data_IF_435699107916
#
_entry.id   IF_435699107916
#
_cell.length_a   1.000
_cell.length_b   1.000
_cell.length_c   1.000
_cell.angle_alpha   90.00
_cell.angle_beta   90.00
_cell.angle_gamma   90.00
#
_symmetry.space_group_name_H-M   'P 1'
#
loop_
_entity.id
_entity.type
_entity.pdbx_description
1 polymer ?
#
# COMPACT_ATOMS: atom_id res chain seq x y z
N UNK A 1 -23.65 15.54 -15.85
CA UNK A 1 -22.71 16.30 -15.32
C UNK A 1 -21.49 15.31 -16.37
N UNK A 2 -20.79 16.19 -16.86
CA UNK A 2 -19.91 15.17 -17.86
C UNK A 2 -18.40 15.31 -16.44
N UNK A 3 -18.27 14.32 -15.89
CA UNK A 3 -17.20 14.44 -14.80
C UNK A 3 -15.65 14.35 -15.42
N UNK A 4 -15.07 15.55 -15.26
CA UNK A 4 -13.93 15.43 -15.69
C UNK A 4 -12.96 15.41 -14.62
N UNK A 5 -13.43 14.71 -13.50
CA UNK A 5 -12.09 14.04 -12.36
C UNK A 5 -12.65 13.17 -11.53
N UNK A 6 -11.82 12.20 -11.21
CA UNK A 6 -11.77 10.94 -10.33
C UNK A 6 -11.40 11.42 -9.26
N UNK A 7 -12.41 10.95 -8.29
CA UNK A 7 -11.55 11.17 -7.00
C UNK A 7 -11.74 10.09 -5.54
N UNK A 8 -10.78 9.57 -4.94
CA UNK A 8 -10.45 8.86 -4.09
C UNK A 8 -10.29 8.97 -2.46
N UNK A 9 -11.15 9.44 -1.35
CA UNK A 9 -10.21 9.22 -0.49
C UNK A 9 -10.66 7.78 0.57
N UNK A 10 -9.64 7.99 1.74
CA UNK A 10 -10.02 6.65 2.54
C UNK A 10 -9.35 7.38 3.89
N UNK A 11 -10.34 7.12 4.92
CA UNK A 11 -9.25 6.55 6.58
C UNK A 11 -9.02 5.36 6.30
N UNK A 12 -7.73 5.16 6.95
CA UNK A 12 -7.09 3.90 6.94
C UNK A 12 -6.04 3.47 8.24
N UNK A 13 -6.83 4.77 9.37
CA UNK A 13 -5.98 4.25 10.45
C UNK A 13 -5.81 3.08 10.86
N UNK A 14 -7.17 2.38 10.70
CA UNK A 14 -6.99 0.86 11.72
C UNK A 14 -6.15 -0.33 10.82
N UNK A 15 -6.47 0.12 9.48
CA UNK A 15 -5.64 -0.83 8.44
C UNK A 15 -4.06 -0.99 8.62
N UNK A 16 -3.82 0.87 9.28
CA UNK A 16 -2.37 0.79 9.37
C UNK A 16 -1.93 0.42 10.82
N UNK A 17 -2.48 0.55 11.66
CA UNK A 17 -2.44 0.17 12.86
C UNK A 17 -2.19 -1.45 13.05
N UNK A 18 -2.89 -2.44 12.22
CA UNK A 18 -3.02 -3.42 12.22
C UNK A 18 -1.49 -3.67 11.57
N UNK A 19 -1.12 -3.39 10.16
CA UNK A 19 0.23 -3.36 9.40
C UNK A 19 1.51 -2.91 10.29
N UNK A 20 1.04 -2.03 10.92
CA UNK A 20 2.23 -1.60 12.05
C UNK A 20 2.82 -2.47 13.23
N UNK A 21 1.52 -3.21 13.96
CA UNK A 21 1.49 -4.18 14.39
C UNK A 21 2.26 -5.61 14.05
N UNK A 22 1.87 -5.73 13.63
CA UNK A 22 1.96 -7.34 12.53
C UNK A 22 4.08 -7.15 12.10
N UNK A 23 4.12 -6.11 11.49
CA UNK A 23 5.24 -5.65 10.77
C UNK A 23 6.53 -5.03 12.02
N UNK A 24 5.83 -4.31 13.62
CA UNK A 24 7.04 -4.63 14.84
C UNK A 24 7.54 -2.59 14.01
N UNK A 25 6.65 -2.23 13.28
CA UNK A 25 7.50 -0.90 12.54
C UNK A 25 7.71 0.07 13.92
N UNK A 26 8.79 0.66 13.62
CA UNK A 26 8.89 2.31 14.56
C UNK A 26 8.63 3.36 13.70
N UNK A 27 8.71 4.11 14.56
CA UNK A 27 7.76 5.24 13.95
C UNK A 27 7.95 5.76 12.56
N UNK A 28 9.12 6.03 11.68
CA UNK A 28 9.98 6.22 10.59
C UNK A 28 8.96 5.18 9.55
N UNK A 29 9.27 3.78 10.12
CA UNK A 29 9.00 3.08 9.11
C UNK A 29 7.42 2.70 9.15
N UNK A 30 6.81 2.81 9.90
CA UNK A 30 5.27 3.38 10.43
C UNK A 30 4.67 4.05 8.93
N UNK A 31 5.44 5.38 9.24
CA UNK A 31 4.73 6.25 8.52
C UNK A 31 4.95 6.38 7.01
N UNK A 32 5.86 5.32 6.95
CA UNK A 32 6.64 4.83 5.00
C UNK A 32 5.81 3.63 4.72
N UNK A 33 5.07 2.77 5.34
CA UNK A 33 4.45 1.49 5.10
C UNK A 33 3.04 2.09 5.49
N UNK A 34 3.04 2.65 6.29
CA UNK A 34 1.31 3.57 6.56
C UNK A 34 1.21 3.85 5.17
N UNK A 35 1.30 4.82 4.46
CA UNK A 35 1.20 6.03 3.17
C UNK A 35 1.66 4.58 2.22
N UNK A 36 2.16 3.68 1.82
CA UNK A 36 2.54 2.81 1.23
C UNK A 36 0.90 1.47 1.16
N UNK A 37 0.63 1.31 2.31
CA UNK A 37 -0.55 0.23 2.18
C UNK A 37 -2.05 1.52 1.79
N UNK A 38 -2.09 2.58 2.45
CA UNK A 38 -2.89 3.33 1.85
C UNK A 38 -2.85 3.86 0.48
N UNK A 39 -1.97 3.91 -0.09
CA UNK A 39 -1.71 3.90 -1.80
C UNK A 39 -2.52 3.09 -2.06
N UNK A 40 -1.82 1.84 -1.98
CA UNK A 40 -2.39 0.49 -2.38
C UNK A 40 -3.12 0.31 -1.94
N UNK A 41 -4.08 0.35 -1.20
CA UNK A 41 -5.85 0.36 -0.67
C UNK A 41 -6.27 1.32 -2.01
N UNK A 42 -5.86 2.50 -1.93
CA UNK A 42 -7.09 3.58 -3.14
C UNK A 42 -6.90 2.90 -4.64
N UNK A 43 -5.56 2.66 -4.70
CA UNK A 43 -4.85 2.15 -6.36
C UNK A 43 -5.74 0.11 -6.57
N UNK A 44 -6.35 -0.33 -5.61
CA UNK A 44 -6.74 -1.49 -5.83
C UNK A 44 -8.08 -1.29 -5.75
N UNK A 45 -8.80 -0.73 -5.45
CA UNK A 45 -10.07 -0.29 -5.32
C UNK A 45 -10.38 0.17 -6.50
N UNK A 46 -9.63 1.04 -7.25
CA UNK A 46 -9.73 1.78 -8.54
C UNK A 46 -9.75 0.42 -9.10
N UNK A 47 -9.39 -0.66 -9.41
CA UNK A 47 -9.48 -1.88 -10.21
C UNK A 47 -11.04 -2.36 -10.50
N UNK A 48 -11.67 -2.18 -11.88
CA UNK A 48 -12.88 -2.99 -12.02
C UNK A 48 -12.89 -4.04 -12.18
N UNK A 49 -11.62 -5.09 -11.99
CA UNK A 49 -11.56 -6.25 -12.48
C UNK A 49 -11.93 -7.60 -11.13
N UNK A 50 -12.75 -8.40 -11.02
CA UNK A 50 -13.20 -9.56 -10.45
C UNK A 50 -11.95 -10.37 -9.91
N UNK A 51 -11.73 -10.70 -8.37
CA UNK A 51 -10.55 -11.53 -8.24
C UNK A 51 -9.64 -10.63 -8.72
N UNK A 52 -9.12 -9.97 -9.46
CA UNK A 52 -7.72 -9.42 -9.24
C UNK A 52 -6.92 -8.79 -8.75
N UNK A 53 -5.91 -8.63 -8.58
CA UNK A 53 -5.14 -7.97 -7.58
C UNK A 53 -3.91 -6.59 -8.02
N UNK A 54 -3.61 -6.14 -7.18
CA UNK A 54 -2.66 -5.21 -7.33
C UNK A 54 -1.48 -5.30 -6.01
N UNK A 55 0.05 -5.12 -6.57
CA UNK A 55 0.78 -5.10 -5.77
C UNK A 55 1.57 -3.94 -5.89
N UNK A 56 1.88 -3.02 -5.69
CA UNK A 56 3.16 -2.08 -5.01
C UNK A 56 4.30 -1.56 -4.49
N UNK A 57 5.44 -1.73 -4.95
CA UNK A 57 6.68 -2.48 -4.64
C UNK A 57 7.23 -0.92 -4.60
N UNK A 58 7.95 -0.68 -3.72
CA UNK A 58 8.87 0.26 -3.32
C UNK A 58 10.00 -0.15 -2.70
N UNK A 59 11.36 -0.05 -3.52
CA UNK A 59 12.81 0.64 -3.03
C UNK A 59 13.61 1.43 -3.64
N UNK A 60 14.15 2.05 -2.78
CA UNK A 60 14.44 3.37 -2.61
C UNK A 60 16.10 3.41 -1.91
N UNK A 61 16.73 2.11 -1.91
CA UNK A 61 17.96 2.12 -0.84
C UNK A 61 17.85 2.78 0.29
N UNK A 62 16.96 3.28 0.89
CA UNK A 62 16.65 3.42 2.31
C UNK A 62 16.88 2.40 2.78
N UNK A 63 16.95 2.80 4.60
CA UNK A 63 16.97 1.75 5.77
C UNK A 63 15.67 0.94 5.72
N UNK A 64 14.90 1.19 5.27
CA UNK A 64 13.47 0.47 5.55
C UNK A 64 13.74 -0.92 4.45
N UNK A 65 14.61 -0.88 3.48
CA UNK A 65 14.55 -1.74 2.49
C UNK A 65 13.24 -1.73 1.39
N UNK A 66 12.88 -2.91 1.03
CA UNK A 66 11.53 -2.93 0.19
C UNK A 66 10.71 -3.02 0.79
N UNK A 67 9.37 -2.15 0.57
CA UNK A 67 8.16 -2.27 1.01
C UNK A 67 6.83 -2.78 -0.19
N UNK A 68 6.69 -3.81 0.26
CA UNK A 68 5.87 -4.56 -0.97
C UNK A 68 4.36 -4.72 -0.03
N UNK A 69 3.13 -3.80 -0.55
CA UNK A 69 1.91 -4.26 -1.00
C UNK A 69 0.79 -4.94 -1.72
N UNK A 70 0.18 -5.65 -1.49
CA UNK A 70 -0.84 -6.33 -1.85
C UNK A 70 -2.19 -6.10 -1.65
N UNK A 71 -3.39 -5.49 -2.97
CA UNK A 71 -4.25 -5.19 -2.46
C UNK A 71 -5.15 -5.96 -3.31
N UNK A 72 -6.46 -5.91 -3.51
CA UNK A 72 -7.92 -6.42 -3.51
C UNK A 72 -8.56 -5.63 -4.48
N UNK A 73 -9.55 -5.46 -5.26
CA UNK A 73 -10.41 -4.61 -5.63
C UNK A 73 -11.28 -4.04 -4.39
N UNK A 74 -11.82 -4.80 -4.04
CA UNK A 74 -12.37 -4.28 -2.47
C UNK A 74 -11.34 -3.40 -1.63
N UNK A 75 -10.43 -2.97 -2.07
CA UNK A 75 -9.13 -2.03 -0.93
C UNK A 75 -8.64 -3.06 0.10
N UNK A 76 -9.25 -4.16 0.04
CA UNK A 76 -8.10 -4.71 1.31
C UNK A 76 -6.79 -4.84 1.11
N UNK A 77 -5.72 -4.99 1.97
CA UNK A 77 -4.23 -4.46 1.82
C UNK A 77 -3.93 -5.75 2.89
N UNK A 78 -2.49 -6.06 2.45
CA UNK A 78 -1.56 -6.77 3.16
C UNK A 78 -0.23 -6.11 2.46
N UNK A 79 0.86 -6.08 3.50
CA UNK A 79 2.12 -5.97 3.40
C UNK A 79 3.16 -6.34 4.03
N UNK A 80 4.76 -5.86 3.83
CA UNK A 80 5.32 -6.38 4.78
C UNK A 80 6.82 -5.48 4.35
N UNK A 81 7.31 -4.94 4.91
CA UNK A 81 8.86 -4.26 4.76
C UNK A 81 9.97 -4.89 5.16
N UNK A 82 11.08 -4.90 4.51
CA UNK A 82 12.37 -5.91 4.87
C UNK A 82 13.12 -5.39 6.35
N UNK A 83 12.91 -4.29 6.34
CA UNK A 83 13.30 -3.61 7.69
C UNK A 83 12.34 -2.34 8.25
N UNK A 84 11.44 -3.51 9.72
CA UNK A 84 10.74 -2.05 10.36
C UNK A 84 11.16 -1.84 11.49
N UNK A 85 12.38 -1.83 12.12
CA UNK A 85 12.98 -0.79 12.70
C UNK A 85 14.32 0.03 12.25
N UNK A 86 13.50 0.89 12.01
CA UNK A 86 14.33 2.29 11.34
C UNK A 86 14.86 2.74 12.02
N UNK A 87 16.17 3.62 12.26
CA UNK A 87 16.48 4.86 13.50
C UNK A 87 15.43 6.02 13.30
N UNK A 88 14.63 6.68 14.09
CA UNK A 88 13.92 7.82 14.00
C UNK A 88 14.92 8.90 13.64
N UNK A 89 14.34 9.45 12.56
CA UNK A 89 14.58 10.75 11.53
C UNK A 89 13.91 11.35 11.55
N UNK A 90 14.00 12.98 11.90
CA UNK A 90 13.17 14.00 11.75
C UNK A 90 13.75 14.65 10.61
N UNK A 91 12.11 15.64 9.75
CA UNK A 91 12.90 16.45 8.68
C UNK A 91 13.32 17.63 9.32
N UNK A 92 12.47 18.20 9.80
CA UNK A 92 12.39 18.98 11.17
C UNK A 92 11.67 18.53 12.50
N UNK A 93 12.04 19.44 13.44
CA UNK A 93 11.40 18.97 14.38
C UNK A 93 9.39 18.41 14.58
N UNK A 94 9.26 17.14 14.82
CA UNK A 94 7.84 16.88 14.44
C UNK A 94 7.54 16.00 13.53
N UNK A 95 8.10 16.41 12.25
CA UNK A 95 8.39 15.78 11.31
C UNK A 95 8.81 14.68 10.66
N UNK A 96 8.34 13.39 10.86
CA UNK A 96 9.45 12.37 10.58
C UNK A 96 9.45 12.33 9.48
N UNK A 97 10.82 12.06 8.72
CA UNK A 97 11.71 12.57 7.76
C UNK A 97 11.27 10.57 6.62
N UNK A 98 10.07 10.54 5.67
CA UNK A 98 10.04 9.35 4.88
C UNK A 98 10.63 9.30 3.92
N UNK A 99 11.10 10.43 3.31
CA UNK A 99 12.12 10.35 1.89
C UNK A 99 13.47 9.75 2.62
N UNK A 100 13.73 10.12 3.69
CA UNK A 100 14.82 9.35 4.01
C UNK A 100 14.83 8.05 4.64
N UNK A 101 13.57 7.96 4.87
CA UNK A 101 13.77 6.27 5.37
C UNK A 101 13.38 5.09 4.28
N UNK A 102 12.72 5.95 3.04
CA UNK A 102 12.80 4.89 2.04
C UNK A 102 13.58 5.14 0.89
N UNK A 103 14.25 6.49 1.01
CA UNK A 103 15.48 6.46 0.01
C UNK A 103 14.55 7.01 -1.03
N UNK A 104 16.01 7.23 -2.11
CA UNK A 104 15.36 7.72 -3.81
C UNK A 104 15.95 7.24 -4.51
N UNK A 105 16.67 6.27 -4.19
CA UNK A 105 17.91 5.72 -5.52
C UNK A 105 17.04 4.12 -5.96
N UNK A 106 16.06 4.36 -6.80
CA UNK A 106 15.24 3.53 -6.83
C UNK A 106 13.73 3.11 -7.61
N UNK A 107 13.28 2.31 -7.06
CA UNK A 107 12.07 2.31 -7.82
C UNK A 107 10.88 2.03 -7.50
N UNK A 108 9.52 2.68 -7.82
CA UNK A 108 8.15 2.58 -7.53
C UNK A 108 7.69 0.96 -8.38
N UNK A 109 7.38 0.38 -8.42
CA UNK A 109 6.43 -0.61 -9.45
C UNK A 109 5.30 -1.15 -8.99
N UNK A 110 4.52 -1.17 -10.07
CA UNK A 110 3.12 -1.49 -10.07
C UNK A 110 2.69 -2.75 -10.67
N UNK A 111 1.97 -4.04 -10.24
CA UNK A 111 2.06 -5.02 -10.53
C UNK A 111 0.66 -5.26 -10.57
N UNK A 112 -0.19 -5.60 -11.76
CA UNK A 112 -1.80 -5.69 -11.90
C UNK A 112 -1.67 -6.96 -12.30
N UNK A 113 -2.58 -7.83 -11.60
CA UNK A 113 -2.78 -9.23 -12.26
C UNK A 113 -4.61 -8.61 -12.49
N UNK A 114 -4.46 -8.56 -13.82
CA UNK A 114 -6.29 -8.57 -14.26
C UNK A 114 -6.75 -9.60 -15.25
N UNK A 115 -6.37 -10.93 -14.45
CA UNK A 115 -6.75 -12.35 -14.92
C UNK A 115 -6.03 -12.36 -16.41
N UNK A 116 -5.08 -12.07 -16.58
CA UNK A 116 -4.63 -12.13 -18.29
C UNK A 116 -3.81 -13.36 -18.08
N UNK A 117 -3.12 -13.74 -19.34
CA UNK A 117 -1.66 -14.24 -19.17
C UNK A 117 -0.80 -14.41 -18.55
N UNK A 118 -0.48 -12.63 -18.52
CA UNK A 118 0.41 -11.68 -17.48
C UNK A 118 0.14 -11.16 -17.51
N UNK A 119 0.49 -10.66 -15.94
CA UNK A 119 0.19 -8.98 -15.35
C UNK A 119 0.85 -7.91 -16.32
N UNK A 120 -0.17 -6.69 -16.02
CA UNK A 120 0.78 -5.46 -16.35
C UNK A 120 1.58 -4.96 -15.33
N UNK A 121 2.92 -4.42 -15.82
CA UNK A 121 3.97 -3.84 -14.80
C UNK A 121 4.63 -2.88 -15.33
N UNK A 122 4.43 -1.90 -14.27
CA UNK A 122 4.66 -0.72 -14.58
C UNK A 122 5.29 0.07 -13.76
N UNK A 123 6.36 0.44 -14.33
CA UNK A 123 7.80 0.54 -12.80
C UNK A 123 8.43 2.39 -13.32
N UNK A 124 8.51 3.04 -12.62
CA UNK A 124 9.22 4.40 -12.31
C UNK A 124 10.67 4.82 -11.30
N UNK A 125 11.26 5.67 -11.77
CA UNK A 125 12.26 6.12 -10.62
C UNK A 125 11.60 6.82 -9.69
N UNK A 126 11.74 6.67 -8.40
CA UNK A 126 11.54 7.26 -7.16
C UNK A 126 12.08 8.99 -7.59
N UNK A 127 10.87 10.01 -7.10
CA UNK A 127 11.16 11.32 -7.49
C UNK A 127 11.65 11.89 -5.81
N UNK A 128 11.01 11.86 -5.00
CA UNK A 128 11.08 12.13 -3.35
C UNK A 128 11.34 10.94 -2.34
N UNK A 129 10.76 9.98 -2.45
CA UNK A 129 10.60 8.84 -1.18
C UNK A 129 9.85 9.01 -0.63
N UNK A 130 8.80 10.21 -0.65
CA UNK A 130 7.64 10.54 0.08
C UNK A 130 6.28 10.02 -0.25
N UNK A 131 6.48 9.31 -1.04
CA UNK A 131 5.37 8.18 -1.40
C UNK A 131 4.69 8.75 -2.11
N UNK A 132 4.11 9.76 -2.05
CA UNK A 132 2.62 10.39 -2.40
C UNK A 132 3.46 11.02 -3.81
N UNK A 133 4.33 11.73 -3.89
CA UNK A 133 5.10 12.72 -5.18
C UNK A 133 5.46 11.15 -5.43
N UNK A 134 5.86 9.91 -5.61
CA UNK A 134 6.32 9.14 -5.98
C UNK A 134 5.10 8.03 -6.93
N UNK A 135 3.87 8.21 -5.98
CA UNK A 135 2.49 7.66 -6.86
C UNK A 135 2.04 8.55 -8.04
N UNK A 136 2.31 10.05 -7.72
CA UNK A 136 1.76 11.16 -8.73
C UNK A 136 2.82 10.95 -9.92
N UNK A 137 4.09 10.46 -9.84
CA UNK A 137 5.00 10.59 -10.83
C UNK A 137 4.82 9.18 -11.60
N UNK A 138 4.12 7.91 -11.03
CA UNK A 138 3.51 6.66 -11.24
C UNK A 138 2.56 6.82 -12.92
N UNK A 139 1.51 7.96 -11.79
CA UNK A 139 0.72 7.90 -12.88
C UNK A 139 0.78 8.87 -13.90
N UNK A 140 1.96 9.86 -13.75
CA UNK A 140 1.91 10.89 -15.00
C UNK A 140 2.35 10.02 -16.10
N UNK A 141 3.81 8.95 -15.59
CA UNK A 141 4.76 8.33 -16.45
C UNK A 141 4.01 7.87 -16.86
N UNK A 142 3.91 6.56 -16.39
CA UNK A 142 3.54 5.41 -16.69
C UNK A 142 1.95 4.78 -17.40
N UNK A 143 1.28 5.87 -16.51
CA UNK A 143 0.00 5.60 -16.61
C UNK A 143 -0.46 6.64 -17.82
N UNK A 144 0.15 7.87 -17.82
CA UNK A 144 -0.23 9.15 -18.66
C UNK A 144 -1.65 9.86 -18.34
N UNK A 145 -1.57 9.49 -16.94
CA UNK A 145 -3.26 9.77 -16.16
C UNK A 145 -2.47 11.09 -15.31
N UNK A 146 -2.60 12.75 -15.64
CA UNK A 146 -2.36 13.92 -14.39
C UNK A 146 -3.32 13.17 -13.09
N UNK A 147 -2.35 13.29 -12.40
CA UNK A 147 -2.97 12.70 -10.39
C UNK A 147 -2.30 14.14 -9.68
N UNK A 148 -3.00 13.92 -8.84
CA UNK A 148 -2.80 14.47 -7.48
C UNK A 148 -2.96 13.03 -6.47
N UNK A 149 -1.64 12.90 -5.53
CA UNK A 149 -1.86 11.85 -4.45
C UNK A 149 -1.50 12.77 -3.35
N UNK A 150 -2.38 12.90 -2.14
CA UNK A 150 -1.77 13.23 -0.62
C UNK A 150 -1.75 12.27 0.19
N UNK A 151 -1.36 11.76 1.24
CA UNK A 151 -1.05 10.68 2.09
C UNK A 151 -0.26 11.18 3.21
N UNK A 152 -1.71 10.61 4.34
CA UNK A 152 -0.75 11.25 5.81
C UNK A 152 -0.58 9.44 6.79
N UNK A 153 0.28 9.68 7.53
CA UNK A 153 0.56 9.13 8.64
C UNK A 153 1.13 9.89 10.09
N UNK A 154 -0.12 10.02 10.50
CA UNK A 154 0.61 10.59 11.97
C UNK A 154 0.62 9.45 13.02
N UNK A 155 2.19 9.51 13.88
CA UNK A 155 2.58 8.71 14.63
C UNK A 155 2.58 9.09 16.10
N UNK A 156 1.88 8.80 17.32
CA UNK A 156 1.89 9.65 18.28
C UNK A 156 3.03 9.21 18.86
N UNK A 157 3.39 9.86 20.23
CA UNK A 157 4.98 9.44 21.04
C UNK A 157 4.78 8.25 21.69
N UNK A 158 3.76 7.41 21.73
CA UNK A 158 3.68 6.19 22.28
C UNK A 158 4.00 5.11 21.14
N UNK A 159 4.48 5.42 19.96
CA UNK A 159 4.40 5.18 18.68
C UNK A 159 3.19 4.57 18.33
N UNK A 160 1.92 4.78 18.82
CA UNK A 160 0.94 3.93 17.67
C UNK A 160 0.39 5.20 16.87
N UNK A 161 0.01 4.69 16.13
CA UNK A 161 -0.87 5.21 14.76
C UNK A 161 -2.11 5.65 15.31
N UNK A 162 -1.88 7.22 15.12
CA UNK A 162 -3.18 8.04 15.81
C UNK A 162 -4.17 8.35 14.62
N UNK A 163 -3.56 8.73 13.36
CA UNK A 163 -4.96 8.69 12.38
C UNK A 163 -3.75 8.18 10.81
N UNK A 164 -4.47 7.43 9.85
CA UNK A 164 -3.68 7.63 8.72
C UNK A 164 -5.20 7.25 7.72
N UNK A 165 -4.39 8.14 6.20
CA UNK A 165 -5.34 8.70 5.21
C UNK A 165 -4.70 8.91 4.17
N UNK A 166 -6.06 8.99 3.21
CA UNK A 166 -5.51 9.83 2.20
C UNK A 166 -6.12 10.31 1.17
N UNK A 167 -5.66 10.65 -0.32
CA UNK A 167 -6.77 11.23 -1.04
C UNK A 167 -5.61 10.97 -2.60
N UNK A 168 -6.14 10.45 -3.84
CA UNK A 168 -6.48 10.55 -5.23
C UNK A 168 -7.24 11.39 -5.78
N UNK A 169 -6.51 12.02 -6.50
CA UNK A 169 -7.67 12.88 -7.80
C UNK A 169 -7.07 12.86 -9.24
N UNK A 170 -7.49 12.47 -10.10
CA UNK A 170 -7.57 11.98 -11.27
C UNK A 170 -8.05 12.66 -12.68
N UNK A 171 -7.36 13.69 -13.34
CA UNK A 171 -7.91 14.68 -14.21
C UNK A 171 -8.44 13.28 -15.18
N UNK A 172 -9.45 13.12 -15.99
CA UNK A 172 -9.84 12.91 -16.95
C UNK A 172 -9.65 13.46 -18.27
N UNK A 173 -9.48 12.72 -19.14
CA UNK A 173 -9.42 13.40 -20.67
C UNK A 173 -10.23 14.19 -21.19
N UNK A 174 -9.80 15.45 -21.70
CA UNK A 174 -10.82 16.66 -21.82
C UNK A 174 -11.04 17.35 -20.69
N UNK A 175 -10.53 17.58 -19.40
CA UNK A 175 -10.85 17.96 -18.59
C UNK A 175 -10.46 20.07 -18.68
N UNK A 176 -11.00 20.68 -18.31
CA UNK A 176 -10.82 22.29 -19.09
C UNK A 176 -10.12 23.32 -18.32
N UNK A 177 -9.61 23.42 -18.16
CA UNK A 177 -8.25 24.03 -17.62
C UNK A 177 -8.86 24.83 -16.10
N UNK A 178 -10.00 25.54 -16.43
CA UNK A 178 -10.87 26.54 -14.71
C UNK A 178 -11.05 25.38 -13.47
N UNK A 179 -11.19 24.28 -14.43
CA UNK A 179 -11.36 22.82 -13.34
C UNK A 179 -10.07 22.10 -12.56
N UNK A 180 -8.61 22.89 -13.50
CA UNK A 180 -7.58 22.30 -13.16
C UNK A 180 -7.64 23.36 -12.07
N UNK A 181 -7.32 24.35 -12.10
CA UNK A 181 -7.32 25.54 -11.15
C UNK A 181 -8.27 25.74 -10.37
N UNK A 182 -9.43 25.20 -10.05
CA UNK A 182 -10.40 25.00 -8.68
C UNK A 182 -9.81 23.58 -8.15
N UNK A 183 -9.06 22.65 -8.93
CA UNK A 183 -8.55 21.58 -8.05
C UNK A 183 -7.30 21.79 -7.33
N UNK A 184 -6.74 22.60 -7.80
CA UNK A 184 -5.52 22.94 -7.17
C UNK A 184 -5.59 23.99 -6.19
N UNK A 185 -6.63 25.14 -6.20
CA UNK A 185 -6.99 25.81 -5.40
C UNK A 185 -8.04 25.06 -4.00
N UNK A 186 -8.56 24.23 -4.50
CA UNK A 186 -8.96 23.09 -3.60
C UNK A 186 -8.09 22.49 -2.08
N UNK A 187 -6.74 22.05 -3.41
CA UNK A 187 -6.24 21.47 -2.49
C UNK A 187 -5.18 22.50 -1.54
N UNK A 188 -4.74 23.22 -2.17
CA UNK A 188 -4.26 24.40 -1.38
C UNK A 188 -4.41 24.83 0.46
N UNK A 189 -6.17 24.94 -0.12
CA UNK A 189 -6.78 25.18 1.15
C UNK A 189 -6.79 24.25 2.04
N UNK A 190 -6.75 22.90 1.39
CA UNK A 190 -7.24 21.63 2.43
C UNK A 190 -6.13 21.68 3.04
N UNK A 191 -4.98 21.63 2.65
CA UNK A 191 -3.80 21.77 3.21
C UNK A 191 -3.22 20.15 3.86
N UNK A 192 -2.87 19.75 4.89
CA UNK A 192 -2.55 18.41 5.31
C UNK A 192 -3.51 17.55 5.57
N UNK A 193 -3.48 16.32 4.76
CA UNK A 193 -4.11 15.33 5.03
C UNK A 193 -4.56 14.98 6.59
N UNK A 194 -3.78 14.62 7.08
CA UNK A 194 -3.22 14.43 8.39
C UNK A 194 -4.28 15.15 9.29
N UNK A 195 -3.95 16.89 9.29
CA UNK A 195 -5.01 18.16 9.81
C UNK A 195 -6.59 17.44 9.70
N UNK A 196 -7.22 17.44 8.42
CA UNK A 196 -8.72 16.76 8.22
C UNK A 196 -8.40 15.61 9.22
N UNK A 197 -7.82 14.84 8.93
CA UNK A 197 -8.23 13.35 9.70
C UNK A 197 -8.35 13.43 11.44
N UNK A 198 -7.22 14.33 11.96
CA UNK A 198 -7.08 14.70 13.16
C UNK A 198 -8.28 15.41 13.72
N UNK A 199 -9.19 16.27 13.08
CA UNK A 199 -10.21 17.44 13.14
C UNK A 199 -11.63 15.85 13.04
N UNK A 200 -11.16 14.73 12.76
CA UNK A 200 -12.48 13.97 12.59
C UNK A 200 -13.15 14.15 10.96
N UNK A 201 -12.79 14.69 10.26
CA UNK A 201 -13.42 14.63 8.88
C UNK A 201 -13.22 13.24 8.18
N UNK A 202 -14.46 12.45 7.60
CA UNK A 202 -14.71 11.85 6.80
C UNK A 202 -14.32 11.55 5.95
N UNK A 203 -14.04 10.14 4.78
CA UNK A 203 -13.00 10.52 3.44
C UNK A 203 -14.30 11.78 2.42
N UNK A 204 -15.61 11.63 3.12
CA UNK A 204 -16.17 12.70 2.29
C UNK A 204 -16.36 14.01 2.71
N UNK A 205 -16.04 14.09 3.72
CA UNK A 205 -15.54 15.60 4.09
C UNK A 205 -14.19 16.16 3.30
N UNK A 206 -12.93 15.35 3.67
CA UNK A 206 -11.98 15.33 2.81
C UNK A 206 -12.30 15.43 1.27
N UNK A 207 -13.12 14.70 0.66
CA UNK A 207 -13.41 15.32 -0.53
C UNK A 207 -14.08 16.62 -1.16
N UNK A 208 -15.08 16.90 0.01
CA UNK A 208 -15.75 18.15 -0.20
C UNK A 208 -14.67 19.27 0.34
N UNK A 209 -13.48 19.23 1.49
CA UNK A 209 -12.51 19.88 1.30
C UNK A 209 -11.73 20.27 0.09
N UNK A 210 -11.11 19.28 -0.78
CA UNK A 210 -10.44 19.36 -2.05
C UNK A 210 -11.08 19.71 -3.38
N UNK A 211 -12.64 18.80 -3.84
CA UNK A 211 -12.62 19.43 -4.69
C UNK A 211 -14.15 19.71 -4.60
N UNK A 212 -14.51 19.95 -3.87
CA UNK A 212 -16.13 20.79 -3.37
C UNK A 212 -16.47 21.66 -4.35
N UNK A 213 -15.81 22.29 -4.77
CA UNK A 213 -15.98 23.67 -5.99
C UNK A 213 -16.52 22.89 -7.17
N UNK A 214 -16.20 21.60 -7.45
CA UNK A 214 -16.68 21.09 -8.63
C UNK A 214 -17.69 20.23 -8.25
N UNK A 215 -18.91 20.30 -7.27
CA UNK A 215 -19.81 19.22 -7.27
C UNK A 215 -19.37 17.67 -7.28
N UNK A 216 -18.83 17.72 -6.25
CA UNK A 216 -18.42 15.94 -6.00
C UNK A 216 -19.61 15.10 -6.02
N UNK A 217 -19.50 14.00 -6.24
CA UNK A 217 -21.11 13.47 -6.47
C UNK A 217 -20.25 11.64 -6.03
N UNK A 218 -20.93 10.86 -4.48
CA UNK A 218 -20.26 9.77 -3.96
C UNK A 218 -20.79 9.30 -4.92
N UNK A 219 -20.22 8.43 -5.41
CA UNK A 219 -20.53 6.99 -5.82
C UNK A 219 -20.82 5.42 -5.30
N UNK A 220 -19.81 5.32 -4.61
CA UNK A 220 -19.30 4.01 -3.56
C UNK A 220 -18.86 4.31 -2.55
N UNK A 221 -19.01 3.69 -1.39
CA UNK A 221 -18.13 3.89 -0.20
C UNK A 221 -18.13 2.15 0.31
N UNK A 222 -16.89 2.07 0.49
CA UNK A 222 -16.43 0.63 1.22
C UNK A 222 -15.87 0.83 2.32
N UNK A 223 -15.91 -0.54 2.94
CA UNK A 223 -15.23 -0.65 4.09
C UNK A 223 -13.86 -1.67 3.52
N UNK A 224 -12.61 -1.01 4.33
CA UNK A 224 -11.66 -1.52 4.17
C UNK A 224 -10.55 -1.65 5.17
N UNK A 225 -9.77 -2.86 5.17
CA UNK A 225 -9.21 -3.28 6.52
C UNK A 225 -7.74 -4.25 5.80
N UNK A 226 -6.74 -4.39 6.67
CA UNK A 226 -5.87 -5.04 6.44
C UNK A 226 -6.27 -6.76 6.36
N UNK A 227 -5.87 -7.30 5.31
CA UNK A 227 -6.35 -8.50 5.56
C UNK A 227 -5.40 -9.12 4.51
N UNK A 228 -4.78 -10.48 5.27
CA UNK A 228 -4.26 -11.66 4.94
C UNK A 228 -4.79 -12.74 4.02
N UNK A 229 -4.39 -13.20 2.90
CA UNK A 229 -5.46 -14.29 2.43
C UNK A 229 -4.35 -15.11 1.87
N UNK A 230 -3.57 -15.45 3.23
CA UNK A 230 -2.80 -16.87 3.39
C UNK A 230 -3.39 -17.94 3.91
N UNK A 231 -2.91 -19.07 3.27
CA UNK A 231 -3.61 -20.64 3.88
C UNK A 231 -2.35 -21.64 3.57
N UNK A 232 -2.51 -22.51 4.74
CA UNK A 232 -2.08 -24.08 4.67
C UNK A 232 -1.73 -24.51 2.84
N UNK A 233 -2.99 -24.67 2.21
CA UNK A 233 -2.90 -24.84 1.03
C UNK A 233 -2.42 -23.88 -0.10
N UNK A 234 -2.52 -22.47 0.41
CA UNK A 234 -1.61 -21.89 -0.41
C UNK A 234 0.36 -22.19 -0.07
N UNK A 235 0.70 -22.52 1.47
CA UNK A 235 2.13 -22.05 1.84
C UNK A 235 2.33 -23.57 1.12
N UNK A 236 1.46 -24.64 1.17
CA UNK A 236 1.46 -25.84 0.48
C UNK A 236 2.33 -25.97 -0.70
N UNK A 237 1.39 -25.23 -1.74
CA UNK A 237 1.84 -24.79 -3.24
C UNK A 237 3.06 -24.53 -3.49
N UNK A 238 3.52 -23.33 -2.41
CA UNK A 238 4.46 -22.40 -2.07
C UNK A 238 5.82 -23.89 -2.28
N UNK A 239 5.85 -24.15 -0.94
CA UNK A 239 6.89 -25.55 -0.75
C UNK A 239 6.72 -26.68 -1.63
N UNK A 240 5.84 -26.83 -2.47
CA UNK A 240 5.87 -28.03 -3.68
C UNK A 240 6.94 -27.31 -4.94
N UNK A 241 6.75 -25.70 -4.75
CA UNK A 241 7.50 -25.13 -5.90
C UNK A 241 9.15 -24.84 -5.39
N UNK A 242 9.22 -25.47 -4.19
CA UNK A 242 10.97 -25.72 -4.01
C UNK A 242 11.59 -26.63 -4.61
N UNK A 243 10.99 -27.31 -4.49
CA UNK A 243 11.14 -28.70 -5.89
C UNK A 243 11.50 -29.82 -4.76
N UNK A 244 12.08 -31.31 -5.36
CA UNK A 244 12.31 -32.51 -4.83
C UNK A 244 13.49 -32.27 -3.69
N UNK A 245 14.41 -31.68 -4.29
CA UNK A 245 15.68 -31.43 -3.47
C UNK A 245 15.52 -30.76 -2.18
N UNK A 246 14.97 -29.59 -2.08
CA UNK A 246 14.81 -28.79 -0.87
C UNK A 246 13.87 -29.42 0.19
N UNK A 247 12.89 -29.92 -0.64
CA UNK A 247 12.22 -30.80 0.55
C UNK A 247 12.55 -32.30 1.07
N UNK A 248 13.55 -32.76 0.79
CA UNK A 248 13.57 -33.44 1.26
C UNK A 248 15.09 -33.08 2.38
N UNK A 249 15.39 -32.63 1.72
CA UNK A 249 16.86 -31.61 3.00
C UNK A 249 15.66 -31.02 4.45
N UNK A 250 14.62 -30.33 3.80
CA UNK A 250 14.47 -29.70 5.13
C UNK A 250 13.46 -31.67 5.92
N UNK A 251 13.09 -32.56 4.95
CA UNK A 251 12.18 -33.39 5.90
C UNK A 251 13.47 -34.11 6.54
N UNK A 252 14.65 -34.54 5.96
CA UNK A 252 16.11 -34.85 6.66
C UNK A 252 16.23 -34.62 7.77
N UNK A 253 16.27 -33.03 8.57
CA UNK A 253 16.38 -32.23 9.61
C UNK A 253 15.36 -33.24 11.23
N UNK A 254 14.25 -33.85 10.14
CA UNK A 254 13.90 -34.89 11.07
C UNK A 254 12.76 -33.76 11.97
N UNK A 255 12.58 -32.54 12.24
CA UNK A 255 11.82 -31.49 12.89
C UNK A 255 10.82 -31.08 12.32
N UNK A 256 9.96 -30.49 13.09
CA UNK A 256 8.53 -29.61 12.59
C UNK A 256 9.07 -28.44 11.58
N UNK A 257 8.73 -28.29 11.01
CA UNK A 257 9.45 -26.89 9.75
C UNK A 257 8.28 -26.24 9.70
N UNK A 258 8.37 -24.74 10.90
CA UNK A 258 7.48 -23.67 10.75
C UNK A 258 7.44 -22.73 9.74
N UNK A 259 6.73 -22.39 8.70
CA UNK A 259 6.43 -21.26 7.94
C UNK A 259 5.60 -20.39 8.17
N UNK A 260 6.57 -19.15 8.34
CA UNK A 260 5.76 -17.64 8.79
C UNK A 260 5.56 -17.16 7.34
N UNK A 261 4.01 -16.79 7.58
CA UNK A 261 3.78 -15.49 6.38
C UNK A 261 4.30 -14.04 6.78
N UNK A 262 5.00 -13.92 5.67
CA UNK A 262 5.98 -12.20 6.00
C UNK A 262 4.40 -11.54 5.78
N UNK A 263 3.36 -10.93 5.67
CA UNK A 263 2.41 -10.77 5.57
C UNK A 263 1.36 -10.02 6.48
N UNK A 264 1.42 -11.45 7.76
CA UNK A 264 0.58 -11.75 8.60
C UNK A 264 1.74 -12.71 9.68
N UNK A 265 1.30 -12.97 10.91
CA UNK A 265 1.27 -13.21 12.16
C UNK A 265 0.87 -14.20 12.33
N UNK A 266 0.81 -15.44 11.10
CA UNK A 266 0.03 -16.66 11.22
C UNK A 266 1.48 -17.27 10.73
N UNK A 267 1.34 -18.62 11.60
CA UNK A 267 2.98 -19.53 11.42
C UNK A 267 2.39 -21.13 11.02
N UNK A 268 2.65 -21.84 9.80
CA UNK A 268 1.85 -23.00 9.77
C UNK A 268 3.30 -24.49 9.97
N UNK A 269 2.87 -24.95 10.54
CA UNK A 269 4.08 -25.68 11.23
C UNK A 269 3.89 -27.26 10.01
N UNK A 270 4.59 -27.79 9.61
CA UNK A 270 4.33 -28.79 8.64
C UNK A 270 5.56 -30.10 9.48
N UNK A 271 5.25 -31.20 9.49
CA UNK A 271 5.85 -31.78 10.37
C UNK A 271 6.23 -33.38 9.58
N UNK A 272 7.46 -34.12 9.34
CA UNK A 272 8.60 -34.74 8.44
C UNK A 272 7.29 -35.51 8.03
N UNK A 273 6.56 -36.25 7.94
CA UNK A 273 5.68 -36.65 7.62
C UNK A 273 4.66 -35.86 6.64
N UNK A 274 4.07 -34.44 7.00
CA UNK A 274 3.59 -33.48 5.74
C UNK A 274 4.08 -33.23 4.46
N UNK A 275 5.65 -33.33 4.61
CA UNK A 275 6.84 -33.04 4.09
C UNK A 275 6.94 -34.60 3.08
N UNK A 276 6.70 -35.41 3.62
CA UNK A 276 7.14 -36.87 3.43
C UNK A 276 5.81 -36.57 2.14
N UNK A 277 4.67 -36.52 2.33
CA UNK A 277 3.58 -36.40 1.58
C UNK A 277 3.36 -35.51 0.88
N UNK A 278 4.26 -34.31 0.69
CA UNK A 278 4.46 -33.28 -0.51
C UNK A 278 5.51 -33.78 -1.55
N UNK A 279 6.11 -34.73 -1.07
CA UNK A 279 7.84 -35.65 -2.17
C UNK A 279 6.68 -36.41 -2.70
N UNK A 280 5.79 -37.39 -2.71
CA UNK A 280 5.00 -38.05 -2.92
C UNK A 280 4.26 -37.83 -4.52
N UNK A 281 3.67 -35.94 -4.41
CA UNK A 281 3.02 -35.34 -4.92
C UNK A 281 3.60 -35.08 -6.27
N UNK A 282 5.11 -35.46 -6.40
CA UNK A 282 6.35 -34.04 -7.07
C UNK A 282 6.78 -35.37 -7.99
#
# INVERSE_FOLDING_TARGET
>A
MDGFVKVVAIRSTEMVRRGAQIQKTTPNATAAFGRALTAASMMGNMQKVENGSMTLQIRGGGPIGTITCVSDPAGNVRGCVTEGRVPLVEKYPGKLDVGATVGMDGTLTVIRDLQMKEPYVGSVQLVSGEIGDDITAYFAQSEQTPTACALGVLVDRDQSVKVAGGYLLQLLPGAPDDVIDKLEEGIRKAGAVTAMLEQGMTPEDILGAVAGDLGVVFMETTEVSYKCYCSRDRVTKALISLGKKELKEIMEEGKTFPVECQFCDETYAFTPEDIASLLEKL
#
